data_IF_849333492831
#
_entry.id   IF_849333492831
#
_cell.length_a   1.000
_cell.length_b   1.000
_cell.length_c   1.000
_cell.angle_alpha   90.00
_cell.angle_beta   90.00
_cell.angle_gamma   90.00
#
_symmetry.space_group_name_H-M   'P 1'
#
loop_
_entity.id
_entity.type
_entity.pdbx_description
1 polymer ?
#
# COMPACT_ATOMS: atom_id res chain seq x y z
N UNK A 1 -1.01 13.86 -7.08
CA UNK A 1 -0.03 13.85 -6.76
C UNK A 1 0.45 12.41 -6.00
N UNK A 2 1.21 11.92 -6.51
CA UNK A 2 1.27 10.41 -6.30
C UNK A 2 2.01 10.23 -4.77
N UNK A 3 1.72 8.90 -4.06
CA UNK A 3 2.79 9.03 -2.95
C UNK A 3 4.25 8.75 -2.67
N UNK A 4 4.19 8.13 -3.93
CA UNK A 4 6.02 8.00 -4.50
C UNK A 4 6.39 9.81 -5.04
N UNK A 5 5.82 10.67 -5.11
CA UNK A 5 6.41 12.20 -5.38
C UNK A 5 6.43 12.58 -3.74
N UNK A 6 5.74 12.60 -2.87
CA UNK A 6 5.78 13.05 -1.66
C UNK A 6 6.90 12.41 -0.80
N UNK A 7 7.43 11.22 -1.29
CA UNK A 7 7.97 10.72 -0.57
C UNK A 7 9.75 11.04 -1.44
N UNK A 8 9.73 11.39 -2.31
CA UNK A 8 11.11 12.33 -2.82
C UNK A 8 11.12 13.68 -2.73
N UNK A 9 10.05 14.42 -2.15
CA UNK A 9 9.76 15.57 -1.63
C UNK A 9 10.53 15.47 0.41
N UNK A 10 10.09 14.18 0.64
CA UNK A 10 10.92 13.87 1.97
C UNK A 10 12.12 13.32 1.90
N UNK A 11 12.56 12.97 1.00
CA UNK A 11 14.21 12.33 1.16
C UNK A 11 15.12 14.03 0.62
N UNK A 12 14.50 14.87 -0.09
CA UNK A 12 15.03 16.23 -1.07
C UNK A 12 14.84 17.11 0.58
N UNK A 13 14.11 17.26 1.65
CA UNK A 13 13.95 18.09 2.70
C UNK A 13 15.32 17.25 3.50
N UNK A 14 15.31 15.92 4.31
CA UNK A 14 16.26 15.26 4.67
C UNK A 14 17.95 15.66 3.92
N UNK A 15 18.15 15.48 3.08
CA UNK A 15 19.70 15.68 2.23
C UNK A 15 19.70 17.61 2.86
N UNK A 16 18.00 18.15 2.82
CA UNK A 16 18.99 19.83 3.20
C UNK A 16 18.77 19.72 5.02
N UNK A 17 18.82 19.08 5.56
CA UNK A 17 19.00 18.83 7.27
C UNK A 17 17.69 19.79 7.72
N UNK A 18 16.26 19.77 7.13
CA UNK A 18 15.00 19.92 7.81
C UNK A 18 15.07 18.62 8.86
N UNK A 19 14.46 19.67 10.00
CA UNK A 19 13.26 18.77 11.09
C UNK A 19 12.66 18.45 10.60
N UNK A 20 11.89 17.22 11.41
CA UNK A 20 10.85 16.89 10.99
C UNK A 20 9.40 17.71 10.83
N UNK A 21 9.67 18.82 11.80
CA UNK A 21 8.15 19.73 12.12
C UNK A 21 8.74 20.73 10.93
N UNK A 22 10.03 21.36 10.22
CA UNK A 22 9.92 22.04 9.12
C UNK A 22 9.48 21.55 7.82
N UNK A 23 10.10 20.22 7.67
CA UNK A 23 9.73 19.13 6.86
C UNK A 23 7.63 18.98 6.11
N UNK A 24 7.55 18.70 7.65
CA UNK A 24 5.83 18.47 7.55
C UNK A 24 5.16 20.07 7.09
N UNK A 25 5.84 21.41 7.55
CA UNK A 25 4.94 22.57 7.24
C UNK A 25 5.69 22.72 5.67
N UNK A 26 6.85 23.06 5.13
CA UNK A 26 7.41 22.72 4.01
C UNK A 26 6.48 21.82 2.81
N UNK A 27 6.06 20.43 3.39
CA UNK A 27 5.54 19.79 2.36
C UNK A 27 3.95 20.06 2.37
N UNK A 28 3.05 20.33 3.56
CA UNK A 28 1.96 20.71 3.69
C UNK A 28 1.85 21.89 2.86
N UNK A 29 2.58 23.11 2.67
CA UNK A 29 2.18 24.25 2.27
C UNK A 29 2.60 24.03 0.37
N UNK A 30 3.79 23.08 0.06
CA UNK A 30 3.43 22.28 -1.42
C UNK A 30 2.32 21.98 -1.92
N UNK A 31 1.70 21.29 -0.66
CA UNK A 31 0.72 20.10 -1.68
C UNK A 31 -0.58 19.97 -1.10
N UNK A 32 -0.50 20.69 0.06
CA UNK A 32 -2.09 21.08 0.71
C UNK A 32 -2.11 21.25 2.18
N UNK A 33 -3.49 21.37 2.79
CA UNK A 33 -3.05 21.46 4.11
C UNK A 33 -3.51 19.83 4.66
N UNK A 34 -2.61 19.65 5.61
CA UNK A 34 -2.85 18.12 6.18
C UNK A 34 -2.53 17.02 5.62
N UNK A 35 -1.63 16.84 4.62
CA UNK A 35 -1.47 15.61 3.49
C UNK A 35 -0.31 14.99 4.16
N UNK A 36 0.78 15.61 5.11
CA UNK A 36 1.71 14.51 5.75
C UNK A 36 1.41 15.24 6.99
N UNK A 37 2.09 13.91 8.26
CA UNK A 37 1.50 14.13 9.65
C UNK A 37 3.62 13.94 10.11
N UNK A 38 3.84 14.69 11.11
CA UNK A 38 4.55 14.21 12.19
C UNK A 38 5.34 12.82 11.75
N UNK A 39 4.37 12.35 12.25
CA UNK A 39 4.77 10.56 12.42
C UNK A 39 4.96 10.07 11.18
N UNK A 40 4.55 10.49 10.23
CA UNK A 40 5.40 10.11 8.82
C UNK A 40 6.69 10.50 8.56
N UNK A 41 6.88 11.87 8.57
CA UNK A 41 7.93 12.47 8.11
C UNK A 41 9.19 11.55 9.38
N UNK A 42 8.59 11.72 10.31
CA UNK A 42 10.22 10.93 11.74
C UNK A 42 10.19 9.61 10.78
N UNK A 43 9.12 8.51 10.23
CA UNK A 43 9.53 7.04 10.32
C UNK A 43 10.17 7.20 8.81
N UNK A 44 10.47 8.26 7.95
CA UNK A 44 11.02 7.89 7.12
C UNK A 44 12.88 8.73 7.07
N UNK A 45 12.35 9.64 8.05
CA UNK A 45 13.51 10.23 8.64
C UNK A 45 14.28 9.43 8.94
N UNK A 46 14.28 8.67 9.94
CA UNK A 46 14.49 7.48 10.78
C UNK A 46 15.25 6.23 9.23
N UNK A 47 14.42 5.94 8.64
CA UNK A 47 14.91 5.31 7.46
C UNK A 47 16.40 5.66 6.58
N UNK A 48 16.05 6.90 6.33
CA UNK A 48 17.30 7.59 5.67
C UNK A 48 18.17 8.01 7.09
N UNK A 49 18.49 7.82 7.92
CA UNK A 49 19.43 7.95 9.12
C UNK A 49 19.84 6.65 9.35
N UNK A 50 19.30 5.48 8.93
CA UNK A 50 20.15 4.23 8.31
C UNK A 50 20.65 4.49 7.49
N UNK A 51 20.47 5.14 6.12
CA UNK A 51 21.27 4.63 5.07
C UNK A 51 20.35 3.92 4.00
N UNK A 52 19.05 4.01 4.08
CA UNK A 52 17.98 3.06 3.38
C UNK A 52 17.28 4.44 2.39
N UNK A 53 17.55 4.62 1.74
CA UNK A 53 16.85 5.58 0.46
C UNK A 53 15.73 5.03 -0.28
N UNK A 54 15.51 3.74 -0.36
CA UNK A 54 14.45 3.37 -1.22
C UNK A 54 13.03 4.01 -1.01
N UNK A 55 12.76 4.28 -2.11
CA UNK A 55 11.23 4.91 -2.10
C UNK A 55 10.09 4.13 -2.18
N UNK A 56 10.16 2.91 -2.54
CA UNK A 56 9.29 2.01 -2.95
C UNK A 56 8.51 1.62 -1.65
N UNK A 57 7.62 0.66 -1.79
CA UNK A 57 6.92 0.48 -0.62
C UNK A 57 6.95 -0.98 -0.86
N UNK A 58 7.51 -1.44 0.75
CA UNK A 58 7.61 -2.72 0.88
C UNK A 58 6.86 -3.41 0.11
N UNK A 59 6.76 -4.53 -0.28
CA UNK A 59 5.96 -5.77 -0.44
C UNK A 59 4.87 -6.57 0.75
N UNK A 60 3.81 -5.56 0.84
CA UNK A 60 3.18 -5.78 2.31
C UNK A 60 2.03 -7.17 1.96
N UNK A 61 2.99 -8.11 3.50
CA UNK A 61 2.37 -9.13 3.26
C UNK A 61 0.62 -9.36 3.59
N UNK A 62 0.15 -9.48 1.94
CA UNK A 62 -0.67 -10.15 1.98
C UNK A 62 -0.64 -11.68 2.02
N UNK A 63 -0.89 -12.72 2.75
CA UNK A 63 -0.99 -13.84 2.95
C UNK A 63 -1.01 -14.53 1.50
N UNK A 64 -0.39 -14.81 1.10
CA UNK A 64 -0.77 -16.01 -0.55
C UNK A 64 -1.74 -17.12 -0.19
N UNK A 65 -3.06 -16.22 -0.37
CA UNK A 65 -4.34 -17.65 0.27
C UNK A 65 -3.35 -18.77 -0.59
N UNK A 66 -3.33 -19.99 0.35
CA UNK A 66 -2.83 -21.33 0.12
C UNK A 66 -4.25 -21.68 -0.40
N UNK A 67 -4.95 -21.85 -1.58
CA UNK A 67 -5.49 -22.82 -1.86
C UNK A 67 -5.10 -24.34 -1.75
N UNK A 68 -5.43 -25.05 -0.87
CA UNK A 68 -4.98 -26.33 -1.17
C UNK A 68 -6.19 -26.92 -2.04
N UNK A 69 -5.62 -27.55 -3.12
CA UNK A 69 -6.36 -27.74 -4.39
C UNK A 69 -7.06 -29.20 -4.28
N UNK A 70 -7.73 -29.39 -2.68
CA UNK A 70 -8.24 -30.92 -2.72
C UNK A 70 -9.26 -30.72 -2.03
N UNK A 71 -10.31 -29.57 -1.69
CA UNK A 71 -11.26 -29.66 -1.01
C UNK A 71 -12.00 -28.55 -1.58
N UNK A 72 -12.66 -28.66 -2.85
CA UNK A 72 -14.07 -28.19 -3.13
C UNK A 72 -14.47 -28.80 -4.48
N UNK A 73 -15.33 -29.98 -4.53
CA UNK A 73 -15.92 -30.15 -6.01
C UNK A 73 -16.60 -29.27 -6.00
N UNK A 74 -16.50 -28.29 -7.28
CA UNK A 74 -17.26 -27.81 -7.59
C UNK A 74 -19.19 -27.86 -7.24
N UNK A 75 -19.93 -26.94 -7.29
CA UNK A 75 -21.19 -27.33 -6.43
C UNK A 75 -21.92 -27.51 -7.93
N UNK A 76 -21.73 -27.23 -9.08
CA UNK A 76 -22.41 -27.67 -10.12
C UNK A 76 -22.17 -29.23 -10.57
N UNK A 77 -20.96 -29.71 -10.08
CA UNK A 77 -21.04 -31.18 -10.48
C UNK A 77 -21.89 -32.18 -9.37
N UNK A 78 -22.60 -31.48 -8.56
CA UNK A 78 -23.29 -32.40 -7.53
C UNK A 78 -24.73 -32.53 -8.39
N UNK A 79 -25.25 -31.45 -9.02
CA UNK A 79 -27.00 -31.70 -9.32
C UNK A 79 -26.73 -32.90 -10.46
N UNK A 80 -27.64 -33.67 -10.43
CA UNK A 80 -27.93 -34.94 -11.00
C UNK A 80 -28.65 -34.39 -12.20
N UNK A 81 -28.48 -35.02 -13.39
CA UNK A 81 -28.67 -34.37 -14.87
C UNK A 81 -30.09 -35.55 -14.70
N UNK A 82 -31.09 -34.79 -14.63
CA UNK A 82 -32.52 -35.20 -15.43
C UNK A 82 -33.67 -34.06 -14.57
N UNK A 83 -33.79 -33.31 -15.11
CA UNK A 83 -35.26 -32.71 -15.32
C UNK A 83 -35.81 -32.27 -16.35
N UNK A 84 -36.18 -33.26 -17.70
CA UNK A 84 -36.41 -33.30 -18.79
C UNK A 84 -37.97 -32.77 -18.28
N UNK A 85 -38.76 -31.30 -18.30
CA UNK A 85 -39.69 -31.52 -18.10
C UNK A 85 -40.23 -30.85 -19.89
N UNK A 86 -40.80 -31.54 -20.54
CA UNK A 86 -41.25 -30.80 -22.09
C UNK A 86 -42.78 -30.67 -21.39
N UNK A 87 -42.99 -28.99 -22.03
CA UNK A 87 -44.00 -28.43 -21.97
C UNK A 87 -44.38 -29.02 -22.97
N UNK A 88 -45.97 -29.38 -23.17
CA UNK A 88 -46.99 -29.22 -24.37
C UNK A 88 -47.71 -27.96 -23.93
#
# INVERSE_FOLDING_TARGET
MEISEIRVLMKYEFHHGATTRQAVAKINSVIGIQVVTNYTIARWFKKFRSGDFDLSNEPRGRPKTRWIVTSRKPLWKRIPAKVHVNYH
#
